data_IF_048682369280
#
_entry.id   IF_048682369280
#
_cell.length_a   1.000
_cell.length_b   1.000
_cell.length_c   1.000
_cell.angle_alpha   90.00
_cell.angle_beta   90.00
_cell.angle_gamma   90.00
#
_symmetry.space_group_name_H-M   'P 1'
#
loop_
_entity.id
_entity.type
_entity.pdbx_description
1 polymer ?
#
# COMPACT_ATOMS: atom_id res chain seq x y z
N UNK A 1 21.27 -11.45 -10.00
CA UNK A 1 20.32 -10.77 -10.74
C UNK A 1 19.28 -9.66 -9.47
N UNK A 2 19.67 -8.05 -10.01
CA UNK A 2 18.72 -7.57 -9.25
C UNK A 2 17.42 -7.43 -9.79
N UNK A 3 16.56 -7.01 -9.09
CA UNK A 3 15.36 -7.09 -9.10
C UNK A 3 15.34 -5.89 -10.24
N UNK A 4 13.84 -5.85 -11.30
CA UNK A 4 14.00 -4.40 -11.84
C UNK A 4 12.78 -3.58 -10.93
N UNK A 5 12.75 -2.28 -11.20
CA UNK A 5 11.58 -1.34 -10.57
C UNK A 5 10.36 -1.59 -11.53
N UNK A 6 9.30 -2.16 -10.94
CA UNK A 6 8.24 -2.20 -11.18
C UNK A 6 6.94 -1.11 -10.94
N UNK A 7 6.24 -0.23 -12.89
CA UNK A 7 5.76 0.21 -12.55
C UNK A 7 3.78 0.31 -12.18
N UNK A 8 3.49 0.56 -11.32
CA UNK A 8 2.12 1.10 -11.12
C UNK A 8 1.30 2.71 -10.89
N UNK A 9 0.53 2.20 -11.88
CA UNK A 9 -0.64 3.83 -11.94
C UNK A 9 -1.54 3.52 -11.00
N UNK A 10 -2.29 4.20 -10.44
CA UNK A 10 -3.42 4.07 -9.49
C UNK A 10 -4.32 5.67 -9.66
N UNK A 11 -5.53 5.11 -9.82
CA UNK A 11 -6.63 6.76 -9.48
C UNK A 11 -6.36 7.10 -8.39
N UNK A 12 -6.46 8.68 -8.09
CA UNK A 12 -6.70 9.29 -6.78
C UNK A 12 -7.73 10.23 -7.70
N UNK A 13 -8.60 11.00 -6.72
CA UNK A 13 -9.51 12.05 -7.23
C UNK A 13 -8.99 12.95 -6.31
N UNK A 14 -7.58 13.53 -5.62
CA UNK A 14 -6.86 14.47 -5.41
C UNK A 14 -5.18 14.27 -5.15
N UNK A 15 -5.08 15.36 -5.83
CA UNK A 15 -3.75 15.30 -5.59
C UNK A 15 -2.77 15.43 -4.16
N UNK A 16 -3.71 16.31 -3.75
CA UNK A 16 -2.96 17.12 -2.41
C UNK A 16 -3.56 15.54 -1.29
N UNK A 17 -4.79 15.03 -1.37
CA UNK A 17 -5.09 14.19 -0.77
C UNK A 17 -3.85 13.03 -0.84
N UNK A 18 -3.51 12.87 -1.98
CA UNK A 18 -2.36 11.53 -2.40
C UNK A 18 -1.43 12.00 -1.90
N UNK A 19 -0.96 13.36 -1.45
CA UNK A 19 0.47 13.83 -1.49
C UNK A 19 0.10 13.61 0.70
N UNK A 20 -0.84 13.68 1.12
CA UNK A 20 -0.87 13.43 2.56
C UNK A 20 -1.01 12.17 3.10
N UNK A 21 -1.59 11.03 1.82
CA UNK A 21 -1.56 9.78 2.22
C UNK A 21 -0.35 8.95 1.73
N UNK A 22 0.21 9.07 0.45
CA UNK A 22 1.33 8.23 0.43
C UNK A 22 3.05 9.07 1.39
N UNK A 23 2.63 10.25 1.10
CA UNK A 23 3.99 11.11 1.09
C UNK A 23 3.91 11.80 2.50
N UNK A 24 2.88 11.52 3.52
CA UNK A 24 2.94 12.22 4.51
C UNK A 24 3.02 10.79 5.96
N UNK A 25 1.74 9.95 5.57
CA UNK A 25 1.48 8.78 6.15
C UNK A 25 2.16 7.73 6.05
N UNK A 26 2.32 7.49 4.94
CA UNK A 26 3.43 6.15 4.42
C UNK A 26 4.59 6.55 4.54
N UNK A 27 4.91 7.91 4.32
CA UNK A 27 6.63 8.16 4.18
C UNK A 27 7.15 8.43 3.21
N UNK A 28 6.53 8.02 1.98
CA UNK A 28 7.37 7.46 0.17
C UNK A 28 7.39 8.94 0.01
N UNK A 29 9.01 8.55 -0.60
CA UNK A 29 9.50 9.87 -1.35
C UNK A 29 8.88 10.35 -2.70
N UNK A 30 9.01 11.48 -2.82
CA UNK A 30 7.91 12.19 -3.97
C UNK A 30 9.27 12.50 -5.35
N UNK A 31 8.89 11.60 -6.46
CA UNK A 31 9.43 12.35 -7.50
C UNK A 31 8.40 13.22 -8.21
N UNK A 32 8.54 13.13 -9.66
CA UNK A 32 7.82 14.31 -10.68
C UNK A 32 6.30 14.34 -10.04
N UNK A 33 6.00 15.41 -10.73
CA UNK A 33 4.53 15.72 -10.68
C UNK A 33 3.79 16.96 -11.40
N UNK A 34 2.83 17.22 -11.68
CA UNK A 34 1.99 17.92 -12.25
C UNK A 34 0.90 17.83 -12.06
N UNK A 35 -0.54 18.47 -12.41
CA UNK A 35 -1.62 18.78 -11.89
C UNK A 35 -2.14 17.65 -11.63
N UNK A 36 -2.05 16.78 -12.81
CA UNK A 36 -3.00 15.59 -12.59
C UNK A 36 -2.30 14.38 -12.06
N UNK A 37 -1.03 14.12 -12.18
CA UNK A 37 -0.18 12.97 -11.41
C UNK A 37 0.71 13.24 -10.53
N UNK A 38 1.39 12.38 -9.66
CA UNK A 38 2.29 12.47 -8.66
C UNK A 38 2.79 11.07 -8.48
N UNK A 39 4.61 10.94 -8.94
CA UNK A 39 4.90 9.62 -8.54
C UNK A 39 5.23 9.49 -7.01
N UNK A 40 5.95 8.23 -6.94
CA UNK A 40 6.06 8.25 -5.32
C UNK A 40 7.15 7.25 -5.55
N UNK A 41 8.11 7.19 -4.82
CA UNK A 41 9.29 6.17 -4.84
C UNK A 41 8.50 4.81 -3.56
N UNK A 42 8.27 3.76 -4.21
CA UNK A 42 7.63 2.75 -3.51
C UNK A 42 8.27 1.62 -3.42
N UNK A 43 9.41 1.70 -2.35
CA UNK A 43 9.96 0.57 -1.64
C UNK A 43 11.20 -0.12 -2.82
N UNK A 44 11.59 1.19 -3.92
CA UNK A 44 12.63 1.15 -4.93
C UNK A 44 11.60 1.21 -6.06
N UNK A 45 10.39 0.73 -6.25
CA UNK A 45 9.10 0.55 -7.43
C UNK A 45 9.03 2.04 -7.71
N UNK A 46 8.32 2.46 -8.49
CA UNK A 46 7.54 3.33 -9.19
C UNK A 46 6.06 3.00 -9.11
N UNK A 47 5.44 4.19 -8.43
CA UNK A 47 3.91 4.69 -7.95
C UNK A 47 3.68 5.94 -8.36
N UNK A 48 2.85 5.65 -9.45
CA UNK A 48 2.20 7.08 -10.13
C UNK A 48 0.57 7.34 -9.65
N UNK A 49 0.50 7.90 -9.38
CA UNK A 49 -1.09 8.74 -9.04
C UNK A 49 -1.38 9.37 -9.84
N UNK A 50 -2.39 8.95 -10.54
CA UNK A 50 -3.27 10.29 -11.65
C UNK A 50 -4.95 10.28 -11.58
N UNK A 51 -5.23 11.53 -11.68
CA UNK A 51 -6.43 12.47 -11.30
C UNK A 51 -7.08 11.11 -12.05
N UNK A 52 -8.67 10.27 -11.50
CA UNK A 52 -9.22 9.22 -12.14
C UNK A 52 -10.27 8.54 -11.14
N UNK A 53 -11.25 8.06 -11.23
CA UNK A 53 -12.21 7.00 -10.57
C UNK A 53 -11.80 5.99 -9.96
N UNK A 54 -11.73 5.68 -8.89
CA UNK A 54 -11.34 4.58 -8.14
C UNK A 54 -12.96 3.50 -8.05
N UNK A 55 -12.33 2.19 -8.51
CA UNK A 55 -13.70 1.15 -8.41
C UNK A 55 -12.91 -0.17 -7.81
N UNK A 56 -13.65 -0.76 -6.81
CA UNK A 56 -13.35 -1.73 -6.17
C UNK A 56 -14.06 -2.64 -5.40
N UNK A 57 -13.92 -4.41 -5.87
CA UNK A 57 -14.59 -5.24 -5.58
C UNK A 57 -14.22 -5.83 -4.65
N UNK A 58 -14.46 -6.88 -4.18
CA UNK A 58 -14.25 -7.72 -2.90
C UNK A 58 -14.58 -8.72 -3.37
N UNK A 59 -13.59 -9.94 -2.33
CA UNK A 59 -13.14 -11.44 -2.75
C UNK A 59 -12.99 -11.77 -1.14
N UNK A 60 -13.52 -13.01 -1.02
CA UNK A 60 -13.18 -14.05 0.37
C UNK A 60 -11.88 -14.52 0.18
N UNK A 61 -11.21 -14.15 1.42
CA UNK A 61 -9.99 -14.58 1.26
C UNK A 61 -10.10 -15.46 2.66
N UNK A 62 -9.28 -16.07 3.53
CA UNK A 62 -9.36 -17.01 4.82
C UNK A 62 -10.37 -16.17 5.98
N UNK A 63 -12.15 -15.86 5.03
CA UNK A 63 -12.88 -15.44 6.02
C UNK A 63 -13.42 -14.16 5.94
N UNK A 64 -12.33 -13.09 5.50
CA UNK A 64 -12.32 -12.04 5.37
C UNK A 64 -12.51 -11.15 3.77
N UNK A 65 -13.12 -10.72 3.90
CA UNK A 65 -13.29 -9.85 2.80
C UNK A 65 -12.12 -8.52 2.39
N UNK A 66 -11.61 -9.35 1.13
CA UNK A 66 -10.52 -8.68 0.51
C UNK A 66 -10.72 -7.51 -0.93
N UNK A 67 -10.03 -6.52 -0.76
CA UNK A 67 -10.64 -5.43 -1.84
C UNK A 67 -9.78 -5.62 -3.33
N UNK A 68 -10.20 -5.33 -4.22
CA UNK A 68 -9.79 -5.82 -6.00
C UNK A 68 -10.39 -4.27 -6.52
N UNK A 69 -9.28 -3.91 -7.13
CA UNK A 69 -7.77 -4.29 -7.25
C UNK A 69 -6.88 -3.83 -5.66
N UNK A 70 -5.93 -4.34 -5.35
CA UNK A 70 -5.02 -4.09 -4.09
C UNK A 70 -3.72 -4.23 -4.78
N UNK A 71 -2.75 -3.60 -4.00
CA UNK A 71 -1.21 -4.03 -4.10
C UNK A 71 -0.52 -3.78 -2.87
N UNK A 72 0.49 -4.71 -3.03
CA UNK A 72 1.37 -4.20 -1.91
C UNK A 72 3.01 -4.65 -1.76
N UNK A 73 3.99 -5.02 -0.86
CA UNK A 73 4.92 -5.19 -0.96
C UNK A 73 5.37 -6.20 0.16
N UNK A 74 5.84 -7.24 -0.78
CA UNK A 74 6.83 -8.38 0.45
C UNK A 74 7.64 -7.67 1.03
N UNK A 75 8.22 -7.72 2.61
CA UNK A 75 8.89 -7.23 3.46
C UNK A 75 9.34 -8.37 4.32
N UNK A 76 10.58 -8.04 4.76
CA UNK A 76 11.38 -8.90 6.05
C UNK A 76 10.82 -8.54 7.32
N UNK A 77 10.67 -9.34 8.14
CA UNK A 77 10.00 -9.60 9.27
C UNK A 77 9.85 -8.05 10.16
N UNK A 78 11.00 -7.40 9.78
CA UNK A 78 11.57 -6.02 11.19
C UNK A 78 10.79 -5.19 10.26
N UNK A 79 11.38 -5.28 8.75
CA UNK A 79 11.26 -4.28 8.17
C UNK A 79 9.03 -3.92 8.12
N UNK A 80 8.57 -4.75 8.07
CA UNK A 80 7.24 -5.28 8.83
C UNK A 80 6.87 -4.61 9.56
N UNK A 81 7.40 -4.95 10.60
CA UNK A 81 6.78 -4.77 11.71
C UNK A 81 7.05 -3.42 12.43
N UNK A 82 8.36 -2.58 11.36
CA UNK A 82 8.13 -0.90 11.75
C UNK A 82 7.77 -0.26 10.98
N UNK A 83 6.89 -0.87 9.33
CA UNK A 83 6.00 -0.02 8.79
C UNK A 83 4.74 0.07 9.55
N UNK A 84 4.23 -1.24 9.90
CA UNK A 84 2.89 -1.54 10.87
C UNK A 84 2.57 -0.82 11.59
N UNK A 85 3.80 -0.63 12.70
CA UNK A 85 3.81 0.71 13.56
C UNK A 85 4.04 1.96 13.45
N UNK A 86 4.47 2.64 12.13
CA UNK A 86 4.18 4.00 11.48
C UNK A 86 2.64 4.24 11.47
N UNK A 87 2.03 2.75 10.53
CA UNK A 87 0.82 3.05 9.86
C UNK A 87 0.31 3.17 11.21
N UNK A 88 -0.16 2.18 12.65
CA UNK A 88 -0.80 2.26 13.93
C UNK A 88 -0.74 3.57 14.21
N UNK A 89 0.71 4.00 14.12
CA UNK A 89 0.79 5.76 15.07
C UNK A 89 0.65 6.75 13.69
N UNK A 90 0.25 6.95 12.26
CA UNK A 90 -0.33 7.52 11.75
C UNK A 90 -1.97 7.69 11.21
N UNK A 91 -2.93 6.98 11.86
CA UNK A 91 -4.27 6.92 12.63
C UNK A 91 -4.60 5.58 11.01
N UNK A 92 -3.90 5.08 10.43
CA UNK A 92 -4.24 4.68 9.20
C UNK A 92 -5.14 3.27 9.45
N UNK A 93 -6.78 3.15 8.58
CA UNK A 93 -7.39 2.20 8.98
C UNK A 93 -7.33 0.66 8.04
N UNK A 94 -7.08 0.11 8.83
CA UNK A 94 -6.85 -1.39 8.66
C UNK A 94 -8.34 -2.13 7.97
N UNK A 95 -8.14 -2.16 7.02
CA UNK A 95 -9.02 -3.40 7.11
C UNK A 95 -9.07 -4.81 7.48
N UNK A 96 -7.55 -5.18 7.27
CA UNK A 96 -7.41 -6.88 8.00
C UNK A 96 -6.01 -6.08 8.94
N UNK A 97 -5.72 -5.60 9.89
CA UNK A 97 -5.11 -5.91 10.95
C UNK A 97 -3.88 -6.99 10.64
N UNK A 98 -2.75 -6.44 11.18
CA UNK A 98 -1.75 -7.46 11.07
C UNK A 98 -2.00 -8.85 11.77
N UNK A 99 -1.69 -9.59 11.06
CA UNK A 99 -2.21 -10.98 11.71
C UNK A 99 -0.92 -12.40 11.01
N UNK A 100 -0.74 -13.09 11.51
CA UNK A 100 -0.11 -14.64 11.28
C UNK A 100 -0.92 -15.32 10.12
N UNK A 101 -0.23 -15.54 9.19
CA UNK A 101 -1.12 -16.68 8.32
C UNK A 101 0.10 -17.81 8.04
N UNK A 102 -0.33 -19.22 8.43
CA UNK A 102 -0.18 -20.75 8.26
C UNK A 102 1.55 -20.48 9.42
N UNK A 103 0.86 -20.17 10.52
CA UNK A 103 1.68 -19.92 11.53
C UNK A 103 2.14 -21.90 12.04
N UNK A 104 3.62 -22.05 12.34
CA UNK A 104 4.15 -23.01 12.31
C UNK A 104 4.00 -23.77 10.90
N UNK A 105 3.80 -23.49 9.97
CA UNK A 105 4.21 -24.58 9.05
C UNK A 105 4.58 -23.52 7.50
N UNK A 106 5.59 -24.46 6.84
CA UNK A 106 6.00 -23.47 5.39
C UNK A 106 5.73 -22.40 5.43
N UNK A 107 5.66 -20.96 5.21
CA UNK A 107 5.80 -20.15 4.67
C UNK A 107 4.61 -19.45 5.16
N UNK A 108 5.27 -19.30 6.45
CA UNK A 108 4.71 -19.00 7.58
C UNK A 108 4.84 -16.89 7.61
N UNK A 109 4.04 -16.19 7.32
CA UNK A 109 3.80 -14.74 6.90
C UNK A 109 2.97 -14.20 7.92
N UNK A 110 3.26 -12.23 8.33
CA UNK A 110 2.72 -11.89 8.62
C UNK A 110 1.82 -11.01 7.34
N UNK A 111 0.19 -10.73 7.68
CA UNK A 111 -0.14 -10.14 6.72
C UNK A 111 -1.07 -9.12 7.09
N UNK A 112 -1.01 -7.48 6.36
CA UNK A 112 -2.24 -6.79 6.80
C UNK A 112 -2.84 -6.05 5.55
N UNK A 113 -3.82 -5.57 5.66
CA UNK A 113 -4.36 -4.78 4.52
C UNK A 113 -5.11 -3.16 5.10
N UNK A 114 -4.88 -2.09 4.36
CA UNK A 114 -5.22 -0.66 4.64
C UNK A 114 -5.74 -0.31 3.23
N UNK A 115 -7.31 0.68 3.69
CA UNK A 115 -7.14 1.62 2.28
C UNK A 115 -6.72 2.71 2.10
N UNK A 116 -6.49 2.87 0.84
CA UNK A 116 -6.34 4.33 0.24
C UNK A 116 -6.87 5.53 0.52
N UNK A 117 -7.33 6.83 0.95
CA UNK A 117 -8.45 7.61 0.78
C UNK A 117 -9.64 7.84 -0.37
N UNK A 118 -9.01 6.75 -1.56
CA UNK A 118 -9.28 6.23 -2.90
C UNK A 118 -9.85 5.12 -3.09
#
# INVERSE_FOLDING_TARGET
>A
MSLRPFHLAIPVTSIELAKEFYGSKLGFAEGRSDEHWIDYNFFGHQLVCHIGESRTFSNEVDGKDVPIPHFGIVLEWKQFDKFSEKLKSSSINFIIKPYLRFEGQPGEQKTMFFKDPF
#
